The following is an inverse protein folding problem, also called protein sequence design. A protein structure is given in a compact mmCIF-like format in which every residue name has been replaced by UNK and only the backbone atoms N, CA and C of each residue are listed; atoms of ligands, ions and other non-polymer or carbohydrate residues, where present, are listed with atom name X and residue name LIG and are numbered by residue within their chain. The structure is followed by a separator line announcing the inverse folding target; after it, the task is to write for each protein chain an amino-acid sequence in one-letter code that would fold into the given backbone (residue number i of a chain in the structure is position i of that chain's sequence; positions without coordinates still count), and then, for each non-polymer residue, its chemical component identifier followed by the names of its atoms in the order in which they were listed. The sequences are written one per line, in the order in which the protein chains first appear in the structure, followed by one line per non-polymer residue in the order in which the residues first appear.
data_IF_030024199194
#
_entry.id   IF_030024199194
#
_cell.length_a   1.000
_cell.length_b   1.000
_cell.length_c   1.000
_cell.angle_alpha   90.00
_cell.angle_beta   90.00
_cell.angle_gamma   90.00
#
_symmetry.space_group_name_H-M   'P 1'
#
loop_
_entity.id
_entity.type
_entity.pdbx_description
1 polymer ?
#
# COMPACT_ATOMS: atom_id res chain seq x y z
N UNK A 1 36.12 -34.00 21.44
CA UNK A 1 35.50 -32.52 21.15
C UNK A 1 35.16 -32.59 19.23
N UNK A 2 35.33 -33.36 18.62
CA UNK A 2 34.80 -33.25 17.59
C UNK A 2 33.69 -33.67 17.21
N UNK A 3 32.77 -34.94 18.08
CA UNK A 3 31.59 -35.44 18.08
C UNK A 3 30.80 -34.21 18.36
N UNK A 4 30.88 -33.68 19.28
CA UNK A 4 30.28 -32.33 20.01
C UNK A 4 30.00 -31.34 19.13
N UNK A 5 31.23 -30.93 18.42
CA UNK A 5 31.00 -29.79 17.44
C UNK A 5 30.11 -30.33 16.50
N UNK A 6 30.24 -31.37 15.93
CA UNK A 6 29.17 -32.08 14.86
C UNK A 6 27.65 -31.75 14.99
N UNK A 7 27.85 -32.93 16.28
CA UNK A 7 26.18 -32.62 16.58
C UNK A 7 25.40 -31.03 16.83
N UNK A 8 26.00 -30.20 17.46
CA UNK A 8 26.24 -29.10 17.48
C UNK A 8 25.63 -27.87 16.50
N UNK A 9 26.36 -28.34 15.55
CA UNK A 9 26.57 -27.91 13.98
C UNK A 9 24.93 -28.61 13.27
N UNK A 10 25.14 -29.97 13.36
CA UNK A 10 23.80 -30.61 12.79
C UNK A 10 22.10 -29.87 13.51
N UNK A 11 22.58 -29.67 14.59
CA UNK A 11 21.20 -28.97 15.44
C UNK A 11 20.92 -27.50 14.81
N UNK A 12 21.79 -26.80 14.50
CA UNK A 12 21.80 -25.40 14.36
C UNK A 12 21.54 -25.82 12.76
N UNK A 13 22.09 -26.43 11.93
CA UNK A 13 21.68 -26.47 10.40
C UNK A 13 19.58 -26.98 10.52
N UNK A 14 19.56 -27.98 11.24
CA UNK A 14 18.58 -28.52 11.53
C UNK A 14 17.29 -27.13 12.08
N UNK A 15 17.70 -26.63 12.95
CA UNK A 15 16.57 -25.60 13.54
C UNK A 15 16.73 -24.51 12.27
N UNK A 16 17.36 -23.98 11.81
CA UNK A 16 17.63 -23.24 10.59
C UNK A 16 16.77 -23.80 9.35
N UNK A 17 16.34 -24.64 8.71
CA UNK A 17 15.56 -25.31 8.24
C UNK A 17 14.48 -25.79 8.50
N UNK A 18 13.96 -26.00 10.01
CA UNK A 18 13.01 -26.32 10.64
C UNK A 18 12.25 -25.00 10.76
N UNK A 19 12.85 -23.58 11.05
CA UNK A 19 12.11 -22.25 11.51
C UNK A 19 12.58 -21.59 10.38
N UNK A 20 13.51 -21.35 9.28
CA UNK A 20 13.64 -21.02 8.38
C UNK A 20 12.22 -20.33 7.58
N UNK A 21 11.43 -21.07 7.73
CA UNK A 21 10.20 -20.68 6.46
C UNK A 21 8.90 -20.43 7.30
N UNK A 22 9.26 -20.00 8.53
CA UNK A 22 7.23 -19.75 9.22
C UNK A 22 7.91 -17.85 9.43
N UNK A 23 7.98 -17.33 7.89
CA UNK A 23 7.23 -16.10 8.34
C UNK A 23 6.37 -15.80 7.50
N UNK A 24 5.12 -16.72 8.13
CA UNK A 24 3.77 -16.26 8.13
C UNK A 24 3.24 -15.06 8.36
N UNK A 25 4.38 -13.57 8.59
CA UNK A 25 4.71 -12.53 8.68
C UNK A 25 3.85 -11.93 7.47
N UNK A 26 3.94 -12.99 6.44
CA UNK A 26 3.01 -12.51 5.12
C UNK A 26 1.92 -12.73 4.52
N UNK A 27 1.44 -13.55 5.62
CA UNK A 27 0.12 -14.41 5.33
C UNK A 27 -0.94 -13.79 5.74
N UNK A 28 -1.27 -12.49 6.24
CA UNK A 28 -2.07 -11.22 6.26
C UNK A 28 -2.75 -11.03 4.97
N UNK A 29 -2.85 -11.49 3.95
CA UNK A 29 -2.96 -10.58 3.11
C UNK A 29 -4.42 -9.46 2.98
N UNK A 30 -5.49 -10.01 3.76
CA UNK A 30 -6.84 -9.53 3.63
C UNK A 30 -6.96 -8.32 4.92
N UNK A 31 -5.85 -8.29 5.49
CA UNK A 31 -5.93 -7.25 6.72
C UNK A 31 -5.88 -5.68 6.27
N UNK A 32 -4.52 -5.83 5.34
CA UNK A 32 -3.51 -4.92 4.78
C UNK A 32 -4.15 -4.21 3.65
N UNK A 33 -5.05 -4.93 2.56
CA UNK A 33 -5.68 -4.62 1.39
C UNK A 33 -6.66 -3.70 1.81
N UNK A 34 -7.64 -4.36 2.96
CA UNK A 34 -8.83 -3.50 3.56
C UNK A 34 -8.23 -2.15 4.19
N UNK A 35 -7.58 -1.81 4.64
CA UNK A 35 -6.87 -0.90 5.40
C UNK A 35 -5.67 0.14 4.29
N UNK A 36 -5.52 -0.28 2.92
CA UNK A 36 -5.51 -0.05 2.07
C UNK A 36 -6.38 1.37 1.09
N UNK A 37 -7.00 0.39 0.97
CA UNK A 37 -8.80 1.09 0.13
C UNK A 37 -9.09 1.76 1.47
N UNK A 38 -9.16 1.40 2.63
CA UNK A 38 -9.81 2.86 3.78
C UNK A 38 -8.88 3.86 3.36
N UNK A 39 -7.40 4.09 3.66
CA UNK A 39 -6.62 4.87 3.31
C UNK A 39 -6.35 5.68 2.09
N UNK A 40 -6.99 4.71 1.13
CA UNK A 40 -6.85 5.45 -0.22
C UNK A 40 -8.19 6.32 -0.06
N UNK A 41 -9.61 5.88 0.11
CA UNK A 41 -10.65 6.51 -0.07
C UNK A 41 -10.37 8.08 1.26
N UNK A 42 -9.73 7.99 2.39
CA UNK A 42 -8.88 9.17 3.29
C UNK A 42 -8.41 9.99 2.46
N UNK A 43 -7.41 9.54 1.88
CA UNK A 43 -6.55 10.47 1.04
C UNK A 43 -7.73 10.83 -0.08
N UNK A 44 -8.39 10.39 -1.13
CA UNK A 44 -9.26 11.17 -2.08
C UNK A 44 -10.19 11.76 -1.53
N UNK A 45 -10.73 11.93 -0.51
CA UNK A 45 -11.68 13.15 0.13
C UNK A 45 -10.34 13.89 0.22
N UNK A 46 -9.26 13.99 1.48
CA UNK A 46 -8.25 15.25 1.61
C UNK A 46 -8.03 15.64 0.32
N UNK A 47 -7.32 15.06 -0.79
CA UNK A 47 -7.13 15.55 -2.34
C UNK A 47 -8.06 16.94 -2.74
N UNK A 48 -9.89 16.22 -2.56
CA UNK A 48 -11.02 16.79 -3.06
C UNK A 48 -11.15 18.28 -2.24
N UNK A 49 -10.82 18.16 -1.09
CA UNK A 49 -10.66 19.30 -0.15
C UNK A 49 -9.56 20.09 -0.28
N UNK A 50 -8.62 19.52 -0.94
CA UNK A 50 -7.49 20.61 -1.15
C UNK A 50 -7.61 21.35 -2.69
N UNK A 51 -8.14 20.54 -3.56
CA UNK A 51 -8.34 21.00 -4.77
C UNK A 51 -9.52 22.02 -4.82
N UNK A 52 -10.54 22.05 -3.87
CA UNK A 52 -11.60 22.66 -3.67
C UNK A 52 -10.75 24.29 -3.00
N UNK A 53 -10.06 24.09 -2.24
CA UNK A 53 -9.16 24.98 -1.36
C UNK A 53 -8.16 25.87 -2.41
N UNK A 54 -7.85 24.78 -3.21
CA UNK A 54 -6.83 25.56 -4.52
C UNK A 54 -7.59 26.36 -5.52
N UNK A 55 -8.81 26.04 -5.77
CA UNK A 55 -10.16 26.95 -6.67
C UNK A 55 -10.33 27.93 -6.05
N UNK A 56 -10.78 27.90 -4.92
CA UNK A 56 -11.17 29.08 -4.06
C UNK A 56 -9.86 30.33 -4.18
N UNK A 57 -8.33 29.72 -3.94
CA UNK A 57 -7.65 30.49 -3.50
C UNK A 57 -7.26 31.51 -4.44
N UNK A 58 -7.46 30.48 -6.05
CA UNK A 58 -6.80 30.97 -7.00
C UNK A 58 -8.29 31.57 -7.95
N UNK A 59 -8.95 31.89 -7.41
CA UNK A 59 -10.09 32.83 -7.69
C UNK A 59 -9.98 34.08 -8.50
N UNK A 60 -10.37 34.52 -9.69
CA UNK A 60 -9.79 35.67 -9.87
C UNK A 60 -8.39 35.88 -10.47
N UNK A 61 -7.29 35.42 -9.88
CA UNK A 61 -6.29 35.24 -10.48
C UNK A 61 -6.00 34.38 -11.80
N UNK A 62 -4.93 35.34 -12.58
CA UNK A 62 -4.25 35.08 -13.90
C UNK A 62 -2.91 34.37 -13.74
N UNK A 63 -2.52 34.09 -12.11
CA UNK A 63 -1.37 33.10 -12.22
C UNK A 63 -1.51 32.04 -12.84
N UNK A 64 -0.83 31.72 -14.08
CA UNK A 64 -0.29 30.59 -14.33
C UNK A 64 0.29 29.39 -13.63
N UNK A 65 1.19 29.58 -12.57
CA UNK A 65 1.40 28.36 -11.79
C UNK A 65 0.65 27.95 -10.95
N UNK A 66 -0.41 29.04 -10.60
CA UNK A 66 -1.49 28.30 -9.79
C UNK A 66 -2.68 27.59 -10.37
N UNK A 67 -2.71 27.83 -11.91
CA UNK A 67 -3.77 27.28 -12.67
C UNK A 67 -2.66 25.28 -13.00
N UNK A 68 -1.55 25.69 -13.52
CA UNK A 68 -1.07 24.33 -13.36
C UNK A 68 -1.33 23.23 -12.04
N UNK A 69 -0.62 23.97 -10.83
CA UNK A 69 -0.59 23.51 -10.05
C UNK A 69 -2.04 22.62 -10.01
N UNK A 70 -3.25 23.73 -10.23
CA UNK A 70 -4.62 23.00 -9.70
C UNK A 70 -4.35 21.70 -10.73
N UNK A 71 -4.35 21.75 -12.19
CA UNK A 71 -4.44 20.69 -13.13
C UNK A 71 -3.62 19.89 -12.65
N UNK A 72 -1.83 19.83 -11.79
CA UNK A 72 -1.96 18.75 -11.07
C UNK A 72 -2.22 17.69 -10.14
N UNK A 73 -2.95 18.70 -9.43
CA UNK A 73 -4.12 18.54 -8.26
C UNK A 73 -4.88 17.38 -8.68
N UNK A 74 -5.28 17.40 -10.07
CA UNK A 74 -6.75 17.13 -10.25
C UNK A 74 -5.70 15.54 -11.33
N UNK A 75 -4.64 15.64 -11.71
CA UNK A 75 -4.35 14.16 -12.07
C UNK A 75 -4.08 13.86 -11.39
N UNK A 76 -3.29 13.74 -10.15
CA UNK A 76 -2.96 13.01 -8.86
C UNK A 76 -4.37 12.73 -8.12
N UNK A 77 -5.57 13.04 -8.32
CA UNK A 77 -6.80 12.60 -7.84
C UNK A 77 -7.03 11.57 -9.00
N UNK A 78 -7.22 12.12 -9.95
CA UNK A 78 -7.78 10.54 -11.33
C UNK A 78 -6.62 9.39 -10.87
N UNK A 79 -5.03 9.44 -10.27
CA UNK A 79 -4.26 8.42 -10.31
C UNK A 79 -4.89 7.86 -8.53
N UNK A 80 -5.03 8.42 -7.68
CA UNK A 80 -5.58 7.93 -6.96
C UNK A 80 -6.53 6.88 -7.14
N UNK A 81 -7.91 7.64 -7.28
CA UNK A 81 -8.71 7.09 -8.17
C UNK A 81 -8.43 5.60 -8.78
N UNK A 82 -7.99 5.47 -9.78
CA UNK A 82 -6.97 4.23 -10.40
C UNK A 82 -6.29 3.79 -9.33
N UNK A 83 -5.68 4.54 -8.69
CA UNK A 83 -5.05 3.11 -7.99
C UNK A 83 -5.96 2.59 -6.80
N UNK A 84 -7.12 2.90 -6.05
CA UNK A 84 -8.02 2.84 -5.53
C UNK A 84 -8.90 1.39 -6.38
N UNK A 85 -9.16 2.09 -7.80
CA UNK A 85 -9.71 0.58 -8.27
C UNK A 85 -8.81 -0.32 -8.29
N UNK A 86 -7.33 -0.52 -8.82
CA UNK A 86 -6.38 -1.39 -8.26
C UNK A 86 -6.45 -2.55 -7.28
N UNK A 87 -6.30 -1.69 -5.88
CA UNK A 87 -6.83 -2.01 -4.72
C UNK A 87 -7.75 -2.99 -4.62
N UNK A 88 -9.32 -2.31 -4.86
CA UNK A 88 -10.36 -3.13 -5.07
C UNK A 88 -10.29 -4.40 -5.54
N UNK A 89 -9.68 -4.07 -7.01
CA UNK A 89 -9.53 -5.70 -8.03
C UNK A 89 -8.29 -6.36 -7.26
N UNK A 90 -7.49 -6.21 -6.52
CA UNK A 90 -6.78 -6.76 -5.52
C UNK A 90 -7.37 -7.76 -4.42
N UNK A 91 -8.41 -6.84 -4.00
CA UNK A 91 -8.94 -7.41 -2.89
C UNK A 91 -10.31 -8.63 -3.06
N UNK A 92 -10.55 -8.21 -4.31
CA UNK A 92 -11.60 -9.30 -5.25
C UNK A 92 -11.02 -10.39 -5.49
N UNK A 93 -9.25 -10.54 -5.81
CA UNK A 93 -8.77 -11.67 -6.51
C UNK A 93 -8.69 -12.13 -5.19
N UNK A 94 -8.09 -11.76 -4.42
CA UNK A 94 -7.89 -12.48 -2.93
C UNK A 94 -8.41 -12.99 -2.47
N UNK A 95 -9.56 -12.73 -2.65
CA UNK A 95 -10.68 -13.56 -1.67
C UNK A 95 -11.70 -14.61 -2.68
N UNK A 96 -11.33 -14.51 -4.08
CA UNK A 96 -11.28 -15.64 -5.09
C UNK A 96 -10.54 -17.21 -4.82
N UNK A 97 -9.08 -16.98 -4.78
CA UNK A 97 -8.54 -18.43 -3.85
C UNK A 97 -8.54 -19.21 -2.86
N UNK A 98 -9.74 -18.79 -2.23
CA UNK A 98 -10.08 -19.52 -1.13
C UNK A 98 -11.45 -20.86 -1.77
N UNK A 99 -11.85 -20.77 -2.67
CA UNK A 99 -12.08 -22.25 -3.04
C UNK A 99 -11.68 -23.82 -3.44
#
# INVERSE_FOLDING_TARGET
MSQIKAIVVAAAVFGLLAGGMTSAAFAGGDGHIKETIKHAKEGIAHEKEAITHLEEAIKGSDNAHAKEALEHAKESLTHAEESLTHAEQAAENSTGKKK
#
